data_IF_344484110412
#
_entry.id   IF_344484110412
#
_cell.length_a   1.000
_cell.length_b   1.000
_cell.length_c   1.000
_cell.angle_alpha   90.00
_cell.angle_beta   90.00
_cell.angle_gamma   90.00
#
_symmetry.space_group_name_H-M   'P 1'
#
loop_
_entity.id
_entity.type
_entity.pdbx_description
1 polymer ?
#
# COMPACT_ATOMS: atom_id res chain seq x y z
N UNK A 1 17.02 -7.26 -2.04
CA UNK A 1 16.72 -5.58 -1.62
C UNK A 1 17.48 -5.04 -0.92
N UNK A 2 18.36 -3.92 -1.54
CA UNK A 2 18.85 -3.14 -0.30
C UNK A 2 17.92 -2.25 0.75
N UNK A 3 18.23 -1.70 2.19
CA UNK A 3 17.31 -0.78 3.05
C UNK A 3 17.06 0.07 2.39
N UNK A 4 17.72 0.67 1.73
CA UNK A 4 17.52 1.87 1.24
C UNK A 4 16.22 1.98 0.56
N UNK A 5 16.36 0.76 -0.86
CA UNK A 5 15.62 0.96 -1.47
C UNK A 5 13.91 0.63 -1.18
N UNK A 6 14.23 -0.50 -0.04
CA UNK A 6 12.90 -0.79 0.92
C UNK A 6 12.50 0.37 1.51
N UNK A 7 13.01 1.07 1.99
CA UNK A 7 12.48 2.22 2.68
C UNK A 7 11.96 3.52 1.69
N UNK A 8 12.23 3.59 0.24
CA UNK A 8 11.45 4.72 -0.46
C UNK A 8 10.67 3.50 -0.88
N UNK A 9 10.58 2.53 -0.98
CA UNK A 9 8.94 1.66 -1.50
C UNK A 9 8.26 2.07 -0.40
N UNK A 10 8.35 1.81 1.22
CA UNK A 10 7.38 1.49 1.81
C UNK A 10 6.44 3.40 2.35
N UNK A 11 7.63 4.14 2.26
CA UNK A 11 7.88 5.49 2.46
C UNK A 11 6.40 5.93 0.90
N UNK A 12 6.66 5.32 -0.13
CA UNK A 12 6.06 5.85 -1.14
C UNK A 12 4.58 5.25 -0.95
N UNK A 13 4.20 3.65 -0.56
CA UNK A 13 3.21 2.99 -0.07
C UNK A 13 2.45 4.22 0.96
N UNK A 14 2.71 4.10 2.10
CA UNK A 14 2.34 5.11 3.18
C UNK A 14 2.11 6.46 2.84
N UNK A 15 2.63 7.22 2.07
CA UNK A 15 2.13 8.43 1.18
C UNK A 15 0.97 8.57 0.88
N UNK A 16 0.88 7.65 0.13
CA UNK A 16 -0.26 7.39 -0.72
C UNK A 16 -1.66 7.61 0.68
N UNK A 17 -1.30 6.70 1.38
CA UNK A 17 -2.55 6.84 2.55
C UNK A 17 -3.03 8.28 3.34
N UNK A 18 -1.88 9.24 3.00
CA UNK A 18 -1.66 10.60 3.75
C UNK A 18 -2.79 11.61 2.67
N UNK A 19 -2.47 11.25 0.79
CA UNK A 19 -2.84 12.47 0.28
C UNK A 19 -4.65 12.62 0.86
N UNK A 20 -5.50 11.81 1.28
CA UNK A 20 -6.77 12.11 1.46
C UNK A 20 -7.10 12.65 2.73
N UNK A 21 -6.23 12.52 3.44
CA UNK A 21 -6.31 13.29 4.68
C UNK A 21 -5.48 14.73 4.76
N UNK A 22 -4.57 15.00 3.41
CA UNK A 22 -4.35 17.13 3.55
C UNK A 22 -2.99 16.54 4.59
N UNK A 23 -2.17 15.70 4.63
CA UNK A 23 -1.03 15.74 5.23
C UNK A 23 -0.26 15.53 4.41
N UNK A 24 -0.10 15.36 3.07
CA UNK A 24 0.80 15.56 2.04
C UNK A 24 0.50 15.88 0.71
N UNK A 25 1.52 16.82 0.16
CA UNK A 25 0.72 17.07 -1.64
C UNK A 25 1.19 16.66 -2.40
N UNK A 26 0.25 15.86 -3.42
CA UNK A 26 0.72 14.53 -4.85
C UNK A 26 1.70 15.26 -5.01
N UNK A 27 2.36 16.11 -5.15
CA UNK A 27 4.00 16.06 -5.98
C UNK A 27 5.22 15.37 -4.64
N UNK A 28 5.11 15.66 -3.48
CA UNK A 28 5.58 14.88 -2.42
C UNK A 28 5.52 13.31 -2.41
N UNK A 29 4.79 12.61 -2.86
CA UNK A 29 4.49 11.44 -2.82
C UNK A 29 5.76 10.68 -3.86
N UNK A 30 6.39 9.58 -3.20
CA UNK A 30 7.12 8.45 -4.45
C UNK A 30 6.35 7.99 -5.22
N UNK A 31 6.88 7.97 -6.04
CA UNK A 31 6.66 6.73 -7.31
C UNK A 31 6.69 5.53 -7.24
N UNK A 32 5.93 4.81 -7.52
CA UNK A 32 5.54 3.92 -7.42
C UNK A 32 5.72 2.94 -8.76
N UNK A 33 6.31 3.44 -9.79
CA UNK A 33 6.33 3.30 -11.29
C UNK A 33 7.28 2.30 -12.21
N UNK A 34 6.86 0.96 -12.06
CA UNK A 34 8.13 -0.22 -12.76
C UNK A 34 8.45 -0.78 -10.87
N UNK A 35 7.57 -0.82 -10.13
CA UNK A 35 7.66 -1.59 -9.11
C UNK A 35 6.49 -2.66 -8.97
N UNK A 36 7.26 -4.00 -8.91
CA UNK A 36 6.21 -5.20 -8.78
C UNK A 36 5.77 -5.60 -7.74
N UNK A 37 3.75 -6.10 -7.71
CA UNK A 37 3.81 -6.65 -6.09
C UNK A 37 4.86 -7.31 -5.26
N UNK A 38 5.47 -7.96 -5.88
CA UNK A 38 6.64 -9.12 -5.81
C UNK A 38 7.88 -8.17 -4.58
N UNK A 39 8.03 -6.74 -5.21
CA UNK A 39 8.82 -5.74 -4.86
C UNK A 39 8.28 -5.34 -3.72
N UNK A 40 6.87 -4.80 -3.79
CA UNK A 40 6.40 -4.50 -2.90
C UNK A 40 6.68 -5.39 -1.44
N UNK A 41 6.03 -6.24 -1.34
CA UNK A 41 6.08 -7.43 -0.45
C UNK A 41 7.44 -7.63 0.24
N UNK A 42 8.30 -7.61 -0.59
CA UNK A 42 10.14 -8.18 -0.34
C UNK A 42 10.89 -6.75 0.27
N UNK A 43 9.73 -5.23 0.04
CA UNK A 43 10.23 -4.09 1.20
C UNK A 43 10.07 -4.01 2.16
N UNK A 44 8.76 -4.70 2.43
CA UNK A 44 8.15 -4.81 3.54
C UNK A 44 8.41 -5.69 4.53
N UNK A 45 9.77 -6.79 4.07
CA UNK A 45 9.78 -8.06 4.63
C UNK A 45 11.35 -7.49 5.11
N UNK A 46 12.01 -6.82 4.25
CA UNK A 46 12.91 -6.12 4.04
C UNK A 46 13.03 -5.54 5.84
N UNK A 47 12.25 -4.13 5.46
CA UNK A 47 12.11 -3.13 6.71
C UNK A 47 11.64 -4.03 7.99
N UNK A 48 11.03 -5.39 8.12
CA UNK A 48 10.65 -5.91 9.79
C UNK A 48 11.86 -6.43 10.02
N UNK A 49 12.79 -7.09 9.06
CA UNK A 49 13.57 -7.89 9.26
C UNK A 49 15.23 -6.63 10.03
N UNK A 50 15.01 -5.39 9.33
CA UNK A 50 15.95 -4.33 9.73
C UNK A 50 15.32 -4.21 11.53
N UNK A 51 14.19 -4.16 11.65
CA UNK A 51 13.37 -3.99 12.92
C UNK A 51 13.80 -4.46 13.75
N UNK A 52 13.47 -6.09 13.29
CA UNK A 52 14.17 -7.21 14.35
C UNK A 52 15.27 -7.32 14.81
N UNK A 53 16.43 -6.87 13.93
CA UNK A 53 17.81 -6.43 13.92
C UNK A 53 18.20 -6.02 15.22
N UNK A 54 17.32 -4.65 14.72
CA UNK A 54 17.41 -3.57 15.55
C UNK A 54 16.89 -3.93 17.14
N UNK A 55 16.26 -4.54 17.44
CA UNK A 55 15.58 -4.90 18.60
C UNK A 55 16.37 -6.19 19.41
N UNK A 56 17.27 -7.11 18.55
CA UNK A 56 17.71 -7.64 19.45
C UNK A 56 19.14 -7.31 19.49
N UNK A 57 19.88 -5.97 18.93
CA UNK A 57 20.69 -5.86 19.34
C UNK A 57 20.34 -4.75 20.63
N UNK A 58 19.58 -4.10 20.70
CA UNK A 58 18.94 -3.56 22.30
C UNK A 58 18.73 -4.25 23.15
N UNK A 59 17.82 -5.49 22.88
CA UNK A 59 17.92 -7.15 23.58
C UNK A 59 19.19 -7.23 24.34
N UNK A 60 19.92 -6.75 23.41
CA UNK A 60 21.35 -7.63 23.60
C UNK A 60 22.76 -6.35 24.31
N UNK A 61 22.49 -5.38 24.24
CA UNK A 61 23.31 -4.21 24.70
C UNK A 61 22.43 -3.24 25.38
N UNK A 62 21.32 -3.54 25.32
CA UNK A 62 20.80 -2.81 26.48
C UNK A 62 20.62 -1.15 25.06
N UNK A 63 19.18 -0.14 25.79
CA UNK A 63 19.09 1.13 25.13
C UNK A 63 17.66 1.08 24.46
N UNK A 64 17.24 1.85 23.31
CA UNK A 64 15.95 1.85 22.31
C UNK A 64 16.42 1.95 21.01
N UNK A 65 15.36 0.73 20.81
CA UNK A 65 15.33 1.10 19.11
C UNK A 65 14.32 1.40 18.12
N UNK A 66 14.54 2.13 17.50
CA UNK A 66 13.39 2.24 15.67
C UNK A 66 12.99 1.28 15.09
N UNK A 67 11.76 1.76 15.26
CA UNK A 67 10.59 0.55 14.31
C UNK A 67 10.64 1.59 12.82
N UNK A 68 10.59 0.49 11.78
CA UNK A 68 10.01 0.97 10.83
C UNK A 68 8.58 0.78 10.79
N UNK A 69 7.96 1.97 10.42
CA UNK A 69 6.52 1.45 10.17
C UNK A 69 5.80 0.94 8.33
N UNK A 70 5.44 -0.19 8.36
CA UNK A 70 5.01 -1.18 7.22
C UNK A 70 3.85 -0.93 7.20
N UNK A 71 3.62 -0.50 5.82
CA UNK A 71 2.21 -0.53 5.45
C UNK A 71 1.60 -2.16 5.74
N UNK A 72 0.42 -1.71 6.36
CA UNK A 72 -1.07 -3.54 5.94
C UNK A 72 -1.19 -3.81 4.38
N UNK A 73 -0.84 -5.18 4.19
CA UNK A 73 -1.53 -5.84 2.91
C UNK A 73 -2.62 -5.19 2.74
N UNK A 74 -3.28 -4.18 2.84
CA UNK A 74 -4.44 -3.51 2.28
C UNK A 74 -4.36 -2.29 1.39
N UNK A 75 -3.45 -1.89 1.98
CA UNK A 75 -2.75 -0.42 1.61
C UNK A 75 -1.74 -0.73 0.28
N UNK A 76 -0.62 -1.85 0.53
CA UNK A 76 0.11 -2.28 -0.29
C UNK A 76 -1.00 -2.56 -1.60
N UNK A 77 -1.90 -3.93 -1.83
CA UNK A 77 -3.15 -4.22 -2.52
C UNK A 77 -3.22 -3.04 -3.46
N UNK A 78 -3.75 -1.97 -2.52
CA UNK A 78 -4.77 -0.53 -2.95
C UNK A 78 -3.82 0.30 -3.53
N UNK A 79 -2.31 0.24 -3.04
CA UNK A 79 -1.27 1.18 -3.73
C UNK A 79 -1.17 0.33 -5.50
N UNK A 80 -0.31 -0.47 -5.43
CA UNK A 80 -0.20 -1.39 -6.35
C UNK A 80 -1.36 -1.11 -7.60
N UNK A 81 -2.90 -1.63 -7.05
CA UNK A 81 -3.98 -1.40 -7.84
C UNK A 81 -4.45 -0.20 -8.64
N UNK A 82 -3.97 1.32 -7.73
CA UNK A 82 -3.96 2.71 -8.68
C UNK A 82 -2.80 2.97 -9.12
N UNK A 83 -1.61 2.24 -9.11
CA UNK A 83 -0.41 2.55 -10.44
C UNK A 83 -0.53 1.72 -11.44
N UNK A 84 -1.65 0.40 -11.29
CA UNK A 84 -1.11 -0.60 -12.71
C UNK A 84 -2.27 -0.99 -13.14
N UNK A 85 -3.60 -0.29 -12.70
CA UNK A 85 -4.81 -0.60 -13.14
C UNK A 85 -5.44 0.70 -13.46
N UNK A 86 -6.28 1.11 -14.58
CA UNK A 86 -7.11 1.95 -14.71
C UNK A 86 -8.37 2.17 -14.40
N UNK A 87 -8.99 2.97 -13.62
CA UNK A 87 -10.30 2.71 -12.74
C UNK A 87 -11.31 2.64 -14.09
N UNK A 88 -11.89 1.32 -14.20
CA UNK A 88 -12.98 0.79 -14.87
C UNK A 88 -14.18 0.50 -14.18
N UNK A 89 -15.59 0.41 -14.78
CA UNK A 89 -16.63 -0.30 -14.28
C UNK A 89 -16.64 -1.34 -14.35
N UNK A 90 -15.87 -1.73 -15.09
CA UNK A 90 -15.87 -3.64 -15.39
C UNK A 90 -15.63 -4.26 -14.04
N UNK A 91 -15.46 -5.60 -14.11
CA UNK A 91 -15.16 -6.65 -12.65
C UNK A 91 -13.69 -6.64 -13.24
N UNK A 92 -12.90 -7.01 -12.17
CA UNK A 92 -11.20 -7.60 -12.47
C UNK A 92 -11.61 -8.92 -12.13
N UNK A 93 -12.48 -9.25 -11.07
CA UNK A 93 -12.27 -10.87 -10.33
C UNK A 93 -14.23 -10.99 -10.29
N UNK A 94 -14.28 -12.13 -10.33
CA UNK A 94 -16.02 -12.41 -10.54
C UNK A 94 -15.51 -14.02 -9.90
N UNK A 95 -16.32 -14.00 -8.55
CA UNK A 95 -16.24 -15.31 -7.66
C UNK A 95 -17.67 -15.66 -7.52
N UNK A 96 -17.96 -16.65 -8.10
CA UNK A 96 -19.77 -17.35 -7.46
C UNK A 96 -19.68 -17.53 -5.84
N UNK A 97 -20.96 -17.21 -5.52
CA UNK A 97 -21.88 -17.36 -4.11
C UNK A 97 -22.21 -18.29 -4.12
N UNK A 98 -21.67 -19.52 -3.63
CA UNK A 98 -21.96 -20.79 -3.59
C UNK A 98 -23.31 -20.84 -2.75
N UNK A 99 -24.11 -21.31 -3.80
CA UNK A 99 -25.37 -21.78 -2.89
C UNK A 99 -26.74 -21.53 -4.41
N UNK A 100 -27.77 -22.14 -3.82
CA UNK A 100 -28.64 -22.92 -5.03
C UNK A 100 -29.04 -21.62 -6.01
N UNK A 101 -29.37 -20.10 -5.05
CA UNK A 101 -29.45 -19.35 -5.77
C UNK A 101 -28.57 -18.13 -6.83
N UNK A 102 -27.41 -18.88 -7.04
CA UNK A 102 -26.46 -18.59 -8.02
C UNK A 102 -26.41 -16.84 -7.89
N UNK A 103 -25.28 -16.52 -6.87
CA UNK A 103 -24.79 -15.36 -7.11
C UNK A 103 -23.20 -14.96 -7.41
N UNK A 104 -23.01 -13.78 -7.99
CA UNK A 104 -21.59 -13.52 -8.20
C UNK A 104 -21.08 -12.72 -7.46
N UNK A 105 -20.06 -12.54 -6.88
CA UNK A 105 -19.38 -11.55 -6.20
C UNK A 105 -18.72 -11.05 -7.31
N UNK A 106 -18.11 -9.60 -7.25
CA UNK A 106 -17.21 -8.74 -8.13
C UNK A 106 -16.47 -7.68 -8.13
N UNK A 107 -15.50 -7.84 -8.16
CA UNK A 107 -14.00 -6.47 -7.42
C UNK A 107 -13.77 -6.04 -8.79
N UNK A 108 -13.57 -4.54 -8.54
CA UNK A 108 -13.30 -3.50 -9.58
C UNK A 108 -12.56 -2.81 -8.51
N UNK A 109 -12.15 -1.99 -9.61
CA UNK A 109 -11.17 -0.85 -9.73
C UNK A 109 -12.29 0.24 -9.92
N UNK A 110 -12.73 1.41 -8.78
CA UNK A 110 -13.75 2.90 -9.10
C UNK A 110 -12.98 3.30 -9.10
N UNK A 111 -13.13 4.34 -10.01
CA UNK A 111 -12.22 6.16 -9.63
C UNK A 111 -13.98 6.64 -9.20
N UNK A 112 -13.50 7.65 -8.07
CA UNK A 112 -14.08 8.17 -7.21
C UNK A 112 -13.97 9.55 -7.25
N UNK A 113 -15.20 9.97 -8.27
CA UNK A 113 -15.27 11.83 -8.47
C UNK A 113 -15.21 12.32 -6.78
N UNK A 114 -14.26 12.93 -6.44
CA UNK A 114 -14.54 13.87 -5.47
C UNK A 114 -14.98 14.61 -5.48
N UNK A 115 -16.95 15.03 -4.73
CA UNK A 115 -17.74 15.72 -5.37
C UNK A 115 -17.19 16.82 -5.26
N UNK A 116 -17.66 17.69 -6.41
CA UNK A 116 -17.51 19.08 -6.83
C UNK A 116 -18.74 19.55 -5.77
N UNK A 117 -17.40 20.96 -4.44
CA UNK A 117 -18.01 21.67 -3.87
C UNK A 117 -18.05 22.86 -4.63
N UNK A 118 -19.15 23.12 -4.42
CA UNK A 118 -20.29 24.46 -4.54
C UNK A 118 -20.67 24.31 -6.31
N UNK A 119 -21.75 23.54 -6.72
CA UNK A 119 -22.93 24.36 -7.09
C UNK A 119 -23.76 25.49 -6.32
N UNK A 120 -22.95 27.05 -6.40
CA UNK A 120 -23.72 28.09 -5.72
C UNK A 120 -23.56 29.43 -6.44
#
# INVERSE_FOLDING_TARGET
MTLDRALEIVKAINQRSFLPMGLIEPKDVGSLAGVSLAEMLEAVACCQQETERRREHAREHGGSYGVIAVPADRLIAAAYALENYEPDGDAIVASPLGGWRGGIRVLGIVGQKLGSEADE
#
